data_IF_543981296340
#
_entry.id   IF_543981296340
#
_cell.length_a   1.000
_cell.length_b   1.000
_cell.length_c   1.000
_cell.angle_alpha   90.00
_cell.angle_beta   90.00
_cell.angle_gamma   90.00
#
_symmetry.space_group_name_H-M   'P 1'
#
loop_
_entity.id
_entity.type
_entity.pdbx_description
1 polymer ?
#
# COMPACT_ATOMS: atom_id res chain seq x y z
N UNK A 1 2.31 -3.20 -21.80
CA UNK A 1 2.87 -2.05 -21.01
C UNK A 1 2.72 -2.92 -19.83
N UNK A 2 4.30 -2.01 -18.96
CA UNK A 2 3.84 -2.17 -17.48
C UNK A 2 2.63 -1.59 -16.66
N UNK A 3 2.09 -2.07 -15.72
CA UNK A 3 0.97 -1.96 -14.84
C UNK A 3 1.46 -0.67 -14.49
N UNK A 4 2.69 -0.33 -14.15
CA UNK A 4 3.04 1.13 -14.23
C UNK A 4 2.80 2.28 -14.79
N UNK A 5 3.06 2.10 -16.49
CA UNK A 5 3.01 2.95 -17.33
C UNK A 5 1.36 3.14 -17.66
N UNK A 6 0.22 1.61 -17.20
CA UNK A 6 -1.06 2.45 -17.50
C UNK A 6 -1.38 3.10 -16.27
N UNK A 7 -0.98 2.74 -15.23
CA UNK A 7 -1.62 3.70 -14.02
C UNK A 7 -0.91 5.13 -14.31
N UNK A 8 -0.01 5.49 -14.51
CA UNK A 8 0.46 6.86 -14.61
C UNK A 8 -0.10 7.10 -15.62
N UNK A 9 -0.60 6.96 -16.75
CA UNK A 9 -0.84 7.33 -18.02
C UNK A 9 -2.69 8.00 -17.80
N UNK A 10 -3.51 6.80 -16.63
CA UNK A 10 -4.58 7.13 -16.27
C UNK A 10 -4.78 8.18 -15.07
N UNK A 11 -3.36 8.49 -14.28
CA UNK A 11 -3.55 9.59 -13.31
C UNK A 11 -3.04 10.58 -14.10
N UNK A 12 -2.34 10.94 -14.93
CA UNK A 12 -2.05 12.04 -15.73
C UNK A 12 -3.24 12.72 -16.69
N UNK A 13 -3.92 11.67 -17.19
CA UNK A 13 -5.18 12.33 -18.05
C UNK A 13 -6.18 12.45 -16.50
N UNK A 14 -6.39 11.71 -15.72
CA UNK A 14 -7.15 12.57 -14.36
C UNK A 14 -6.87 13.76 -13.61
N UNK A 15 -5.61 13.74 -13.80
CA UNK A 15 -4.51 15.65 -13.16
C UNK A 15 -5.21 16.53 -14.47
N UNK A 16 -5.44 16.26 -15.77
CA UNK A 16 -5.48 16.93 -17.02
C UNK A 16 -6.98 17.38 -16.81
N UNK A 17 -7.68 16.13 -16.32
CA UNK A 17 -9.53 16.47 -16.02
C UNK A 17 -9.55 17.18 -15.19
N UNK A 18 -8.71 17.65 -14.12
CA UNK A 18 -9.32 18.47 -12.72
C UNK A 18 -8.77 19.73 -13.53
N UNK A 19 -7.86 20.42 -14.26
CA UNK A 19 -7.33 21.48 -14.52
C UNK A 19 -7.93 21.78 -15.81
N UNK A 20 -8.78 21.07 -16.49
CA UNK A 20 -9.80 21.55 -17.12
C UNK A 20 -11.38 21.21 -16.92
N UNK A 21 -11.66 20.88 -15.97
CA UNK A 21 -13.10 21.00 -14.90
C UNK A 21 -13.35 22.55 -14.74
N UNK A 22 -12.55 23.36 -13.73
CA UNK A 22 -12.98 24.39 -13.55
C UNK A 22 -13.70 25.32 -14.51
N UNK A 23 -13.02 25.06 -15.92
CA UNK A 23 -13.05 25.92 -17.05
C UNK A 23 -14.52 25.75 -17.73
N UNK A 24 -14.83 24.67 -17.19
CA UNK A 24 -16.24 24.29 -17.55
C UNK A 24 -17.91 24.98 -16.76
N UNK A 25 -18.91 24.61 -17.72
CA UNK A 25 -20.44 25.63 -16.63
C UNK A 25 -20.63 24.48 -15.26
N UNK A 26 -20.14 23.53 -15.34
CA UNK A 26 -20.18 22.27 -14.36
C UNK A 26 -19.58 22.60 -12.91
N UNK A 27 -18.33 23.36 -13.37
CA UNK A 27 -17.67 24.04 -12.28
C UNK A 27 -18.95 24.71 -11.10
N UNK A 28 -20.00 25.13 -11.01
CA UNK A 28 -21.33 25.76 -10.23
C UNK A 28 -21.14 24.23 -9.37
N UNK A 29 -21.11 23.21 -9.86
CA UNK A 29 -21.79 21.92 -9.16
C UNK A 29 -20.22 21.18 -8.46
N UNK A 30 -19.16 21.94 -7.71
CA UNK A 30 -18.31 21.58 -7.40
C UNK A 30 -18.52 20.63 -5.92
N UNK A 31 -19.51 20.96 -4.92
CA UNK A 31 -19.90 20.56 -3.83
C UNK A 31 -20.81 19.21 -4.17
N UNK A 32 -21.32 19.17 -5.09
CA UNK A 32 -22.36 18.02 -5.74
C UNK A 32 -21.49 17.11 -6.31
N UNK A 33 -19.84 17.49 -7.17
CA UNK A 33 -19.22 16.78 -7.96
C UNK A 33 -18.55 15.53 -6.57
N UNK A 34 -18.24 16.53 -5.73
CA UNK A 34 -17.21 15.79 -4.73
C UNK A 34 -18.13 14.83 -4.02
N UNK A 35 -19.48 15.65 -3.33
CA UNK A 35 -20.37 14.53 -3.35
C UNK A 35 -20.57 13.44 -3.79
N UNK A 36 -20.87 13.13 -4.91
CA UNK A 36 -20.85 11.83 -6.44
C UNK A 36 -19.57 11.29 -6.20
N UNK A 37 -18.47 11.91 -6.04
CA UNK A 37 -17.23 11.11 -5.91
C UNK A 37 -17.13 10.01 -4.81
N UNK A 38 -17.46 10.41 -3.20
CA UNK A 38 -17.48 9.47 -2.31
C UNK A 38 -18.32 8.87 -2.46
N UNK A 39 -19.63 8.80 -2.64
CA UNK A 39 -20.59 8.03 -3.12
C UNK A 39 -20.15 6.93 -3.73
N UNK A 40 -19.07 7.28 -4.67
CA UNK A 40 -18.82 6.23 -5.47
C UNK A 40 -17.76 5.66 -5.11
N UNK A 41 -16.76 5.88 -4.18
CA UNK A 41 -15.37 5.49 -3.71
C UNK A 41 -16.11 4.52 -2.46
N UNK A 42 -17.11 4.65 -1.76
CA UNK A 42 -17.89 4.16 -1.09
C UNK A 42 -18.81 2.65 -1.19
N UNK A 43 -19.38 2.60 -2.73
CA UNK A 43 -19.67 1.47 -3.37
C UNK A 43 -18.53 0.89 -3.55
N UNK A 44 -17.18 1.58 -4.61
CA UNK A 44 -16.73 0.67 -4.80
C UNK A 44 -16.11 -0.06 -3.89
N UNK A 45 -15.83 0.84 -2.79
CA UNK A 45 -15.21 -0.27 -1.81
C UNK A 45 -15.83 -1.23 -1.79
N UNK A 46 -17.28 -0.97 -1.13
CA UNK A 46 -17.81 -2.52 -0.66
C UNK A 46 -17.88 -3.33 -2.05
N UNK A 47 -18.09 -3.11 -3.45
CA UNK A 47 -18.87 -3.95 -4.74
C UNK A 47 -17.42 -4.75 -5.12
N UNK A 48 -16.22 -3.92 -5.10
CA UNK A 48 -14.65 -4.19 -6.00
C UNK A 48 -14.09 -5.69 -5.66
N UNK A 49 -14.38 -6.78 -5.54
CA UNK A 49 -13.35 -7.23 -4.86
C UNK A 49 -12.02 -7.86 -5.90
N UNK A 50 -11.24 -6.83 -5.48
CA UNK A 50 -9.69 -7.22 -5.88
C UNK A 50 -8.86 -5.93 -5.21
N UNK A 51 -7.84 -6.33 -4.63
CA UNK A 51 -6.63 -5.06 -4.05
C UNK A 51 -6.12 -3.87 -4.63
N UNK A 52 -5.75 -5.00 -6.26
CA UNK A 52 -5.41 -3.57 -7.29
C UNK A 52 -6.53 -2.99 -7.59
N UNK A 53 -7.19 -3.09 -8.59
CA UNK A 53 -8.10 -2.24 -9.19
C UNK A 53 -8.92 -1.56 -8.32
N UNK A 54 -8.96 -2.05 -7.01
CA UNK A 54 -9.75 -0.72 -6.01
C UNK A 54 -9.09 0.21 -6.08
N UNK A 55 -7.46 -0.15 -5.49
CA UNK A 55 -6.08 1.00 -5.24
C UNK A 55 -6.13 1.86 -6.01
N UNK A 56 -6.37 1.58 -7.52
CA UNK A 56 -6.40 2.75 -9.07
C UNK A 56 -7.47 3.37 -8.93
N UNK A 57 -8.68 2.97 -8.32
CA UNK A 57 -9.60 3.91 -8.70
C UNK A 57 -9.92 4.48 -7.06
N UNK A 58 -9.61 4.38 -6.49
CA UNK A 58 -9.62 5.32 -5.01
C UNK A 58 -8.45 6.09 -5.07
N UNK A 59 -7.56 5.80 -5.98
CA UNK A 59 -5.76 7.26 -6.45
C UNK A 59 -6.82 7.99 -7.36
N UNK A 60 -7.61 7.50 -8.26
CA UNK A 60 -8.06 8.20 -9.28
C UNK A 60 -8.98 9.40 -8.47
N UNK A 61 -9.90 8.65 -7.67
CA UNK A 61 -10.98 9.67 -7.24
C UNK A 61 -10.34 10.64 -6.13
N UNK A 62 -9.05 10.13 -5.51
CA UNK A 62 -8.88 10.99 -4.51
C UNK A 62 -8.05 12.03 -5.48
N UNK A 63 -7.48 11.94 -6.13
CA UNK A 63 -6.71 12.85 -6.81
C UNK A 63 -7.74 13.97 -7.64
N UNK A 64 -8.71 13.33 -8.04
CA UNK A 64 -10.35 13.81 -8.35
C UNK A 64 -10.84 15.09 -7.39
N UNK A 65 -10.61 14.56 -5.95
CA UNK A 65 -11.40 15.46 -4.94
C UNK A 65 -10.10 16.30 -4.49
N UNK A 66 -9.16 16.16 -4.30
CA UNK A 66 -7.99 16.91 -3.68
C UNK A 66 -7.53 18.14 -4.96
N UNK A 67 -7.24 17.85 -5.83
CA UNK A 67 -7.35 18.65 -7.35
C UNK A 67 -8.47 19.40 -7.37
N UNK A 68 -10.11 18.87 -7.15
CA UNK A 68 -10.84 20.05 -7.31
C UNK A 68 -11.29 20.94 -6.27
N UNK A 69 -11.19 20.45 -5.02
CA UNK A 69 -10.65 21.42 -4.04
C UNK A 69 -10.01 22.46 -4.38
N UNK A 70 -8.54 21.73 -3.91
CA UNK A 70 -7.44 23.49 -4.42
C UNK A 70 -7.27 23.99 -5.78
N UNK A 71 -8.20 23.33 -6.63
CA UNK A 71 -8.45 24.83 -7.95
C UNK A 71 -9.25 25.49 -7.87
N UNK A 72 -10.68 24.84 -7.12
CA UNK A 72 -11.46 26.03 -6.59
C UNK A 72 -11.36 26.94 -5.47
N UNK A 73 -10.22 27.03 -4.62
CA UNK A 73 -9.78 27.62 -3.92
C UNK A 73 -8.37 28.62 -3.88
N UNK A 74 -8.21 28.87 -5.15
CA UNK A 74 -7.42 29.99 -5.56
C UNK A 74 -5.60 28.78 -5.92
N UNK A 75 -6.18 27.38 -6.91
CA UNK A 75 -4.86 26.88 -7.01
C UNK A 75 -3.62 26.81 -6.32
N UNK A 76 -2.65 27.30 -6.94
CA UNK A 76 -1.15 27.34 -5.64
C UNK A 76 -1.18 28.40 -4.65
N UNK A 77 -2.39 29.59 -4.62
CA UNK A 77 -2.60 30.49 -3.42
C UNK A 77 -3.63 29.84 -2.44
N UNK A 78 -4.36 28.52 -2.74
CA UNK A 78 -5.01 28.03 -2.20
C UNK A 78 -4.74 27.22 -0.34
N UNK A 79 -4.81 28.01 1.06
CA UNK A 79 -5.13 27.23 2.03
C UNK A 79 -4.65 25.86 2.33
N UNK A 80 -5.03 25.24 1.52
CA UNK A 80 -5.40 23.70 0.99
C UNK A 80 -4.49 22.70 0.26
N UNK A 81 -3.20 23.79 -0.85
CA UNK A 81 -2.71 23.41 -1.35
C UNK A 81 -1.62 22.19 -0.86
N UNK A 82 -1.31 22.09 0.41
CA UNK A 82 -0.74 21.08 1.32
C UNK A 82 -1.25 19.92 1.21
N UNK A 83 -2.64 19.94 0.60
CA UNK A 83 -3.67 18.67 0.33
C UNK A 83 -2.54 17.68 -0.91
N UNK A 84 -2.22 18.76 -2.01
CA UNK A 84 -1.74 18.16 -2.72
C UNK A 84 -0.02 17.78 -2.47
N UNK A 85 0.61 17.95 -1.15
CA UNK A 85 1.59 17.37 -0.92
C UNK A 85 0.92 15.85 -0.59
N UNK A 86 0.32 15.39 0.31
CA UNK A 86 -0.30 14.29 0.93
C UNK A 86 -0.98 13.50 -0.04
N UNK A 87 -1.55 14.30 -1.20
CA UNK A 87 -2.03 13.09 -2.26
C UNK A 87 -0.57 12.40 -3.08
N UNK A 88 0.87 13.25 -2.93
CA UNK A 88 1.46 12.77 -3.51
C UNK A 88 2.18 11.22 -2.56
N UNK A 89 2.16 11.77 -1.46
CA UNK A 89 2.32 10.19 -0.49
C UNK A 89 1.52 9.10 -0.42
N UNK A 90 0.05 9.99 -0.51
CA UNK A 90 -1.01 8.11 -0.70
C UNK A 90 -1.29 7.86 -1.90
N UNK A 91 -0.62 8.35 -3.13
CA UNK A 91 -0.28 7.89 -4.56
C UNK A 91 0.86 6.67 -4.06
N UNK A 92 2.07 7.51 -3.78
CA UNK A 92 3.63 6.42 -3.36
C UNK A 92 3.05 5.00 -2.83
N UNK A 93 1.80 5.40 -1.87
CA UNK A 93 1.35 4.29 -0.64
C UNK A 93 0.17 3.10 -1.48
N UNK A 94 -0.95 3.90 -2.12
CA UNK A 94 -1.71 3.27 -2.44
C UNK A 94 -1.43 2.40 -3.84
N UNK A 95 -0.47 2.55 -4.92
CA UNK A 95 -0.11 1.86 -5.85
C UNK A 95 1.54 1.91 -5.82
N UNK A 96 2.69 1.80 -6.92
CA UNK A 96 3.63 1.89 -7.11
C UNK A 96 4.40 3.08 -7.16
N UNK A 97 5.80 3.13 -6.16
CA UNK A 97 5.96 4.39 -5.81
C UNK A 97 6.43 5.61 -6.38
N UNK A 98 7.25 4.77 -7.93
CA UNK A 98 7.51 5.62 -9.02
C UNK A 98 5.99 6.28 -9.64
N UNK A 99 4.85 5.97 -9.28
CA UNK A 99 4.17 6.80 -9.85
C UNK A 99 4.02 8.01 -8.76
N UNK A 100 4.64 8.58 -7.90
CA UNK A 100 4.37 9.56 -7.27
C UNK A 100 5.43 10.57 -8.32
N UNK A 101 6.22 10.07 -8.98
CA UNK A 101 7.41 10.83 -9.79
C UNK A 101 6.74 11.60 -10.85
N UNK A 102 5.82 10.35 -11.79
CA UNK A 102 5.12 10.92 -12.90
C UNK A 102 4.01 11.85 -12.58
N UNK A 103 3.05 11.24 -11.57
CA UNK A 103 2.46 12.09 -10.59
C UNK A 103 2.88 13.64 -9.99
N UNK A 104 4.20 13.75 -9.68
CA UNK A 104 4.40 15.39 -9.68
C UNK A 104 4.91 16.11 -10.54
N UNK A 105 5.70 15.31 -11.34
CA UNK A 105 5.96 16.23 -12.83
C UNK A 105 4.51 16.70 -13.72
N UNK A 106 3.55 15.87 -13.77
CA UNK A 106 2.16 15.80 -14.33
C UNK A 106 1.76 17.35 -13.51
N UNK A 107 1.87 17.29 -12.09
CA UNK A 107 1.45 18.49 -11.18
C UNK A 107 1.90 19.78 -11.40
N UNK A 108 3.24 19.55 -11.70
CA UNK A 108 4.43 20.85 -11.66
C UNK A 108 4.11 21.11 -13.05
N UNK A 109 3.83 20.10 -13.98
CA UNK A 109 3.58 20.96 -15.27
C UNK A 109 2.05 21.62 -15.82
N UNK A 110 1.50 21.16 -15.54
CA UNK A 110 -0.11 21.60 -15.45
C UNK A 110 -0.70 23.03 -14.44
N UNK A 111 0.33 22.70 -13.32
CA UNK A 111 0.10 24.15 -12.71
C UNK A 111 0.81 25.05 -12.80
N UNK A 112 2.17 25.08 -13.73
CA UNK A 112 2.51 26.27 -14.27
C UNK A 112 1.93 26.17 -15.24
N UNK A 113 1.04 25.67 -16.27
CA UNK A 113 0.73 26.16 -17.67
C UNK A 113 -0.69 26.90 -17.17
N UNK A 114 -1.09 26.51 -15.99
CA UNK A 114 -2.39 27.04 -15.55
C UNK A 114 -1.88 28.45 -14.40
N UNK A 115 -1.02 28.69 -14.25
CA UNK A 115 -0.20 29.94 -13.92
C UNK A 115 -0.92 31.26 -14.50
N UNK A 116 -1.60 32.32 -13.68
CA UNK A 116 -2.09 33.53 -14.22
C UNK A 116 -1.07 34.24 -14.62
N UNK A 117 -1.12 35.35 -15.37
CA UNK A 117 0.08 36.17 -15.44
C UNK A 117 0.21 37.28 -15.00
N UNK A 118 1.75 37.68 -14.72
CA UNK A 118 2.57 38.34 -13.59
C UNK A 118 2.40 37.88 -12.27
N UNK A 119 2.58 36.55 -11.81
CA UNK A 119 2.59 36.24 -10.72
C UNK A 119 4.01 36.19 -10.04
N UNK A 120 4.03 36.31 -8.23
CA UNK A 120 4.85 36.87 -7.47
C UNK A 120 5.39 35.61 -7.34
N UNK A 121 6.67 35.56 -6.94
CA UNK A 121 7.82 33.95 -6.59
C UNK A 121 7.29 33.47 -5.50
N UNK A 122 6.31 33.85 -4.29
CA UNK A 122 5.38 33.52 -3.70
C UNK A 122 4.67 32.06 -3.95
N UNK A 123 4.23 32.13 -5.24
CA UNK A 123 3.16 31.71 -5.66
C UNK A 123 4.32 30.44 -6.09
N UNK A 124 4.72 30.38 -6.50
CA UNK A 124 5.86 29.17 -7.20
C UNK A 124 6.36 28.52 -6.09
N UNK A 125 6.36 29.09 -5.05
CA UNK A 125 7.00 28.36 -4.26
C UNK A 125 6.80 26.85 -4.05
N UNK A 126 5.14 26.69 -4.01
CA UNK A 126 4.53 25.51 -3.88
C UNK A 126 4.41 24.41 -4.80
N UNK A 127 4.78 24.90 -5.90
CA UNK A 127 5.29 24.27 -7.03
C UNK A 127 7.08 23.49 -6.95
N UNK A 128 7.65 24.43 -6.18
CA UNK A 128 9.06 23.82 -6.10
C UNK A 128 8.79 22.54 -5.28
N UNK A 129 7.85 23.02 -3.84
CA UNK A 129 7.90 22.28 -2.98
C UNK A 129 7.64 20.53 -3.38
N UNK A 130 6.96 20.33 -4.46
CA UNK A 130 6.26 18.88 -4.99
C UNK A 130 7.56 18.28 -5.84
N UNK A 131 8.60 19.19 -6.26
CA UNK A 131 9.99 18.57 -6.99
C UNK A 131 10.48 17.99 -5.58
N UNK A 132 10.75 18.88 -4.82
CA UNK A 132 11.35 17.93 -3.25
C UNK A 132 10.65 17.20 -2.25
N UNK A 133 9.40 16.90 -2.65
CA UNK A 133 8.90 16.23 -1.30
C UNK A 133 8.90 14.71 -2.57
N UNK A 134 8.63 15.05 -3.50
CA UNK A 134 8.80 14.05 -4.88
C UNK A 134 9.64 12.59 -4.20
N UNK A 135 11.08 13.12 -3.59
CA UNK A 135 11.89 11.49 -3.51
C UNK A 135 11.69 11.46 -1.93
N UNK A 136 11.02 12.25 -1.37
CA UNK A 136 10.43 11.69 -0.09
C UNK A 136 9.15 10.74 -0.25
N UNK A 137 7.88 11.05 -1.15
CA UNK A 137 7.30 10.67 -1.86
C UNK A 137 7.58 9.14 -1.99
N UNK A 138 8.23 8.82 -2.93
CA UNK A 138 8.71 7.86 -3.80
C UNK A 138 9.56 6.67 -2.66
N UNK A 139 10.60 6.84 -1.45
CA UNK A 139 11.43 6.54 -0.75
C UNK A 139 10.19 6.13 0.49
N UNK A 140 9.10 6.74 1.19
CA UNK A 140 8.09 6.24 1.87
C UNK A 140 7.09 5.19 1.48
N UNK A 141 6.60 5.19 -0.31
CA UNK A 141 6.18 4.01 -0.81
C UNK A 141 7.24 2.88 -1.00
N UNK A 142 8.52 2.94 -0.82
CA UNK A 142 9.60 1.59 -1.07
C UNK A 142 9.72 0.85 0.40
N UNK A 143 9.74 2.03 1.21
CA UNK A 143 10.34 1.38 2.79
C UNK A 143 8.51 0.93 3.18
N UNK A 144 7.04 1.26 2.84
CA UNK A 144 6.27 0.86 2.75
C UNK A 144 6.04 -0.68 2.29
N UNK A 145 6.42 -0.82 0.96
CA UNK A 145 6.46 -2.20 0.42
C UNK A 145 7.34 -3.36 0.98
N UNK A 146 8.28 -2.67 1.73
CA UNK A 146 9.41 -3.59 2.29
C UNK A 146 9.01 -3.66 3.61
N UNK A 147 8.12 -3.19 4.26
CA UNK A 147 7.82 -3.63 5.82
C UNK A 147 6.37 -4.45 5.34
N UNK A 148 5.34 -4.68 4.25
CA UNK A 148 4.35 -5.43 3.72
C UNK A 148 4.85 -6.58 3.70
N UNK A 149 6.42 -6.75 2.91
CA UNK A 149 7.09 -8.02 2.20
C UNK A 149 7.40 -8.88 3.31
N UNK A 150 8.39 -7.43 4.16
CA UNK A 150 9.01 -8.50 5.80
C UNK A 150 7.85 -9.00 6.53
N UNK A 151 6.32 -8.21 6.91
CA UNK A 151 5.00 -9.06 7.39
C UNK A 151 5.05 -9.98 6.77
N UNK A 152 4.47 -9.92 5.48
CA UNK A 152 4.04 -10.98 4.68
C UNK A 152 5.42 -12.67 4.93
N UNK A 153 6.44 -12.29 5.15
CA UNK A 153 7.63 -13.58 5.36
C UNK A 153 7.29 -13.88 7.07
N UNK A 154 7.35 -13.00 7.73
CA UNK A 154 6.94 -13.17 8.89
C UNK A 154 6.04 -13.82 9.60
N UNK A 155 4.54 -13.96 8.88
CA UNK A 155 3.40 -14.93 8.63
C UNK A 155 3.87 -15.89 7.83
N UNK A 156 4.36 -16.28 7.05
CA UNK A 156 4.93 -17.34 6.57
C UNK A 156 5.67 -18.43 7.55
N UNK A 157 6.53 -17.60 8.04
CA UNK A 157 6.84 -18.27 9.02
C UNK A 157 6.62 -18.88 10.11
N UNK A 158 5.89 -17.51 10.89
CA UNK A 158 4.94 -18.07 11.92
C UNK A 158 3.94 -19.31 11.97
N UNK A 159 3.38 -19.34 10.33
CA UNK A 159 2.66 -20.86 10.17
C UNK A 159 3.22 -21.52 9.99
N UNK A 160 4.27 -21.93 9.57
CA UNK A 160 5.44 -22.82 9.57
C UNK A 160 5.53 -23.53 10.32
N UNK A 161 5.67 -22.70 11.37
CA UNK A 161 6.68 -22.84 12.74
C UNK A 161 5.25 -23.32 13.62
N UNK A 162 3.80 -23.25 13.32
CA UNK A 162 2.68 -23.54 13.87
C UNK A 162 2.47 -25.00 13.60
N UNK A 163 2.73 -25.47 11.89
CA UNK A 163 2.54 -26.30 11.13
C UNK A 163 3.52 -27.48 11.99
N UNK A 164 4.74 -26.99 12.21
CA UNK A 164 6.21 -27.76 12.98
C UNK A 164 5.63 -28.32 14.29
N UNK A 165 4.87 -27.29 15.09
CA UNK A 165 4.68 -27.81 16.70
C UNK A 165 3.41 -28.28 16.29
N UNK A 166 2.79 -28.45 15.92
CA UNK A 166 1.12 -29.29 15.59
C UNK A 166 1.09 -30.73 14.84
N UNK A 167 1.96 -30.47 14.37
CA UNK A 167 1.99 -32.15 13.20
C UNK A 167 2.97 -33.08 13.62
N UNK A 168 4.06 -32.25 14.15
CA UNK A 168 5.81 -32.69 13.98
C UNK A 168 5.60 -33.06 16.11
N UNK A 169 5.97 -32.08 16.33
CA UNK A 169 6.34 -32.32 18.31
C UNK A 169 4.96 -32.72 18.87
N UNK A 170 3.72 -32.45 18.59
CA UNK A 170 2.66 -32.87 19.44
C UNK A 170 2.46 -34.62 18.79
N UNK A 171 2.97 -34.93 17.79
CA UNK A 171 2.52 -36.74 17.79
C UNK A 171 3.65 -36.85 18.15
N UNK A 172 5.06 -36.58 18.43
CA UNK A 172 5.87 -37.01 18.92
C UNK A 172 6.01 -37.38 20.76
N UNK A 173 5.14 -36.38 21.02
CA UNK A 173 5.14 -35.83 22.32
C UNK A 173 3.56 -37.20 22.98
N UNK A 174 2.33 -37.20 21.84
CA UNK A 174 1.52 -38.39 21.83
C UNK A 174 2.44 -39.41 22.23
N UNK A 175 3.05 -39.95 21.14
CA UNK A 175 3.78 -41.27 21.37
C UNK A 175 4.33 -41.33 22.66
N UNK A 176 5.14 -40.58 22.63
CA UNK A 176 6.03 -40.75 24.30
C UNK A 176 5.43 -40.67 25.35
N UNK A 177 4.08 -40.15 25.58
CA UNK A 177 2.99 -40.06 26.51
C UNK A 177 2.41 -41.54 26.67
N UNK A 178 1.73 -41.85 25.30
CA UNK A 178 1.84 -43.52 25.21
C UNK A 178 2.23 -44.10 25.71
N UNK A 179 3.39 -44.43 25.31
CA UNK A 179 4.49 -44.98 25.97
C UNK A 179 5.19 -45.39 27.30
N UNK A 180 4.46 -44.09 27.87
CA UNK A 180 4.73 -43.99 29.39
C UNK A 180 3.67 -44.23 30.30
N UNK A 181 2.10 -43.87 29.35
CA UNK A 181 1.06 -44.69 30.30
C UNK A 181 0.74 -46.28 29.90
N UNK A 182 1.81 -46.75 29.31
CA UNK A 182 1.36 -47.85 28.83
C UNK A 182 2.67 -48.90 29.09
N UNK A 183 3.81 -48.19 30.08
CA UNK A 183 4.86 -48.75 30.10
C UNK A 183 4.79 -50.22 31.15
N UNK A 184 5.72 -51.07 30.53
CA UNK A 184 5.44 -52.18 31.18
C UNK A 184 7.08 -53.02 30.94
N UNK A 185 7.96 -52.28 30.41
CA UNK A 185 9.23 -52.62 30.57
C UNK A 185 10.45 -52.05 29.42
N UNK A 186 11.40 -52.71 28.94
CA UNK A 186 12.53 -52.03 27.90
C UNK A 186 11.82 -51.95 26.62
N UNK A 187 10.91 -52.63 25.92
CA UNK A 187 10.22 -52.30 24.82
C UNK A 187 9.36 -51.17 24.60
N UNK A 188 8.81 -50.19 25.89
CA UNK A 188 8.61 -48.92 26.02
C UNK A 188 9.87 -47.59 25.51
N UNK A 189 10.14 -48.40 26.61
CA UNK A 189 11.35 -47.62 26.76
C UNK A 189 12.39 -47.14 25.67
N UNK A 190 12.78 -47.97 24.97
CA UNK A 190 13.30 -47.64 23.38
C UNK A 190 12.73 -46.92 22.44
N UNK A 191 10.84 -47.14 22.51
CA UNK A 191 10.09 -46.41 21.75
C UNK A 191 9.98 -44.66 22.30
N UNK A 192 10.43 -45.04 23.69
CA UNK A 192 10.55 -43.19 23.95
C UNK A 192 11.62 -43.05 23.71
N UNK A 193 12.96 -43.54 23.67
CA UNK A 193 13.82 -43.20 23.60
C UNK A 193 14.38 -42.63 22.00
N UNK A 194 13.88 -43.35 21.01
CA UNK A 194 13.78 -43.60 19.61
C UNK A 194 13.25 -42.07 19.04
N UNK A 195 11.70 -42.16 19.73
CA UNK A 195 10.74 -40.77 19.75
C UNK A 195 11.57 -39.10 19.45
N UNK A 196 12.30 -39.27 21.06
CA UNK A 196 12.84 -38.12 21.63
C UNK A 196 14.28 -38.02 20.58
N UNK A 197 14.95 -39.02 20.24
CA UNK A 197 15.89 -38.15 19.14
C UNK A 197 14.95 -38.45 18.06
N UNK A 198 14.34 -38.66 17.60
CA UNK A 198 13.70 -38.11 15.85
C UNK A 198 13.23 -36.68 16.11
N UNK A 199 12.61 -36.97 17.36
CA UNK A 199 11.99 -35.26 17.62
C UNK A 199 13.13 -33.73 17.54
N UNK A 200 14.40 -34.65 18.64
CA UNK A 200 15.50 -34.03 18.77
C UNK A 200 16.22 -33.45 17.34
N UNK A 201 16.38 -34.61 16.00
CA UNK A 201 17.10 -34.34 14.83
C UNK A 201 16.12 -33.45 14.10
N UNK A 202 14.58 -33.84 14.16
CA UNK A 202 13.78 -32.43 13.42
C UNK A 202 13.57 -31.41 13.94
N UNK A 203 13.85 -31.27 15.29
CA UNK A 203 13.84 -29.48 15.64
C UNK A 203 15.53 -28.79 15.36
N UNK A 204 16.48 -29.87 15.19
CA UNK A 204 17.72 -29.36 14.88
C UNK A 204 17.54 -28.96 13.37
N UNK A 205 16.90 -29.50 12.57
CA UNK A 205 16.87 -29.35 10.95
C UNK A 205 15.76 -28.37 10.94
N UNK A 206 14.87 -28.10 11.83
CA UNK A 206 13.81 -26.84 11.70
C UNK A 206 14.61 -25.65 11.77
N UNK A 207 15.78 -25.57 12.90
CA UNK A 207 16.19 -24.80 13.20
C UNK A 207 17.33 -24.24 11.74
N UNK A 208 17.93 -25.36 11.98
CA UNK A 208 18.71 -24.94 10.53
C UNK A 208 18.17 -24.21 9.28
N UNK A 209 16.79 -24.43 9.30
CA UNK A 209 16.08 -24.25 8.22
C UNK A 209 15.54 -22.65 8.22
N UNK A 210 15.66 -22.15 9.28
CA UNK A 210 15.04 -20.85 9.73
C UNK A 210 15.89 -19.43 10.30
N UNK A 211 17.14 -20.19 10.77
CA UNK A 211 18.62 -19.43 10.54
C UNK A 211 19.03 -18.97 8.75
#
# INVERSE_FOLDING_TARGET
>A
MSKEIVHSLILIVTIALTFLYPKTSLAQYDLQFCAFLFIVLFLAKRFVPKKEASRLLESVIFTLIVLSIVNTTGATASPFFFLVYFLLFSLSLLLEPVISITASLALIIFFLINLPEGQNLKNLLPIFSLAFLTPFALFLGQEFLQIQKLKSENQKLEEKTLLFLSLVLKNHLKTIKEAVENFMGDSQLEAIKKAALKMEKLIDKFERKIS
#
